data_IF_037294264779
#
_entry.id   IF_037294264779
#
_cell.length_a   1.000
_cell.length_b   1.000
_cell.length_c   1.000
_cell.angle_alpha   90.00
_cell.angle_beta   90.00
_cell.angle_gamma   90.00
#
_symmetry.space_group_name_H-M   'P 1'
#
loop_
_entity.id
_entity.type
_entity.pdbx_description
1 polymer ?
#
# COMPACT_ATOMS: atom_id res chain seq x y z
N UNK A 1 17.33 -1.84 11.93
CA UNK A 1 17.48 -0.65 11.99
C UNK A 1 18.05 -0.50 10.72
N UNK A 2 16.82 0.15 9.87
CA UNK A 2 17.91 0.08 7.94
C UNK A 2 18.04 1.77 8.11
N UNK A 3 19.24 2.11 7.74
CA UNK A 3 19.93 3.39 7.73
C UNK A 3 19.47 4.01 6.79
N UNK A 4 19.08 3.71 5.45
CA UNK A 4 18.81 3.84 4.25
C UNK A 4 17.66 2.98 3.27
N UNK A 5 16.87 3.69 2.82
CA UNK A 5 16.10 3.22 1.82
C UNK A 5 16.27 3.99 0.39
N UNK A 6 16.72 2.96 -0.54
CA UNK A 6 17.35 3.61 -1.59
C UNK A 6 15.84 3.77 -2.76
N UNK A 7 15.41 5.26 -2.68
CA UNK A 7 14.19 5.59 -3.12
C UNK A 7 14.33 5.64 -4.79
N UNK A 8 15.60 6.42 -5.60
CA UNK A 8 15.43 6.22 -6.78
C UNK A 8 17.02 6.42 -7.29
N UNK A 9 17.55 5.42 -8.53
CA UNK A 9 18.75 5.63 -9.13
C UNK A 9 19.02 7.18 -9.70
N UNK A 10 20.33 7.20 -10.18
CA UNK A 10 20.09 8.30 -10.90
C UNK A 10 19.88 8.18 -12.16
N UNK A 11 20.01 7.09 -12.96
CA UNK A 11 19.40 6.68 -14.16
C UNK A 11 17.71 6.58 -14.38
N UNK A 12 17.58 6.74 -12.98
CA UNK A 12 15.88 7.04 -13.22
C UNK A 12 15.70 8.25 -12.72
N UNK A 13 16.37 8.85 -12.17
CA UNK A 13 15.95 10.24 -11.78
C UNK A 13 16.46 11.16 -13.43
N UNK A 14 17.43 10.57 -13.98
CA UNK A 14 17.61 11.48 -15.65
C UNK A 14 16.83 11.08 -16.30
N UNK A 15 16.26 9.75 -16.52
CA UNK A 15 14.70 9.37 -17.24
C UNK A 15 13.65 10.07 -16.96
N UNK A 16 13.17 10.23 -15.67
CA UNK A 16 11.91 11.37 -15.84
C UNK A 16 12.91 12.62 -14.67
N UNK A 17 13.75 13.50 -15.19
CA UNK A 17 14.10 14.84 -14.12
C UNK A 17 12.47 14.98 -13.72
N UNK A 18 11.49 15.08 -14.07
CA UNK A 18 10.21 15.71 -13.24
C UNK A 18 10.12 15.13 -11.99
N UNK A 19 10.55 13.81 -11.51
CA UNK A 19 10.45 13.00 -10.56
C UNK A 19 12.18 13.11 -9.69
N UNK A 20 12.95 13.45 -10.37
CA UNK A 20 14.21 13.94 -9.52
C UNK A 20 14.06 14.52 -7.85
N UNK A 21 14.66 14.06 -7.01
CA UNK A 21 14.32 14.16 -5.60
C UNK A 21 12.84 15.23 -5.11
N UNK A 22 11.79 14.72 -5.95
CA UNK A 22 10.26 14.85 -5.66
C UNK A 22 9.26 13.63 -5.26
N UNK A 23 9.04 13.59 -3.98
CA UNK A 23 8.94 12.42 -3.41
C UNK A 23 7.85 12.01 -4.21
N UNK A 24 6.67 13.34 -3.75
CA UNK A 24 5.27 13.47 -3.94
C UNK A 24 5.10 12.71 -5.74
N UNK A 25 5.80 13.09 -6.42
CA UNK A 25 5.70 12.54 -8.03
C UNK A 25 6.00 11.06 -8.51
N UNK A 26 7.14 10.95 -7.08
CA UNK A 26 7.92 9.37 -7.31
C UNK A 26 6.69 8.34 -6.79
N UNK A 27 6.23 8.56 -5.70
CA UNK A 27 5.36 8.08 -4.95
C UNK A 27 4.48 7.96 -5.97
N UNK A 28 3.47 9.11 -6.65
CA UNK A 28 2.38 8.31 -7.69
C UNK A 28 3.10 8.02 -8.71
N UNK A 29 4.31 7.90 -9.79
CA UNK A 29 5.00 6.91 -10.36
C UNK A 29 4.74 5.74 -10.56
N UNK A 30 5.11 5.35 -9.08
CA UNK A 30 5.36 4.35 -8.68
C UNK A 30 4.63 3.10 -8.22
N UNK A 31 3.24 3.95 -7.77
CA UNK A 31 1.98 3.42 -7.58
C UNK A 31 1.10 2.98 -8.85
N UNK A 32 1.52 4.14 -9.79
CA UNK A 32 0.67 3.50 -11.16
C UNK A 32 1.69 2.90 -11.73
N UNK A 33 2.85 2.71 -12.00
CA UNK A 33 4.24 1.56 -12.40
C UNK A 33 3.05 0.31 -11.99
N UNK A 34 2.73 0.02 -10.22
CA UNK A 34 2.31 -0.81 -9.80
C UNK A 34 1.31 -1.40 -9.99
N UNK A 35 0.20 -0.47 -10.08
CA UNK A 35 -1.58 -0.68 -10.93
C UNK A 35 -1.39 -1.49 -12.40
N UNK A 36 -0.05 -0.90 -13.08
CA UNK A 36 -0.30 -1.28 -14.56
C UNK A 36 0.76 -2.74 -14.36
N UNK A 37 1.42 -2.80 -13.56
CA UNK A 37 1.61 -4.38 -13.92
C UNK A 37 1.15 -5.27 -13.33
N UNK A 38 0.08 -5.25 -12.17
CA UNK A 38 -0.83 -5.35 -11.99
C UNK A 38 -1.79 -6.02 -12.79
N UNK A 39 -2.35 -5.30 -13.67
CA UNK A 39 -3.38 -4.89 -14.39
C UNK A 39 -2.62 -5.89 -15.76
N UNK A 40 -1.28 -5.64 -16.15
CA UNK A 40 -0.71 -6.83 -17.14
C UNK A 40 -0.49 -8.11 -16.82
N UNK A 41 -0.66 -8.18 -15.13
CA UNK A 41 -0.90 -9.81 -15.01
C UNK A 41 -2.22 -10.29 -14.68
N UNK A 42 -3.13 -9.27 -15.16
CA UNK A 42 -4.62 -9.69 -15.77
C UNK A 42 -5.09 -9.95 -13.98
N UNK A 43 -4.84 -9.07 -13.09
CA UNK A 43 -5.29 -8.95 -11.63
C UNK A 43 -5.80 -7.33 -11.33
N UNK A 44 -6.85 -7.41 -10.81
CA UNK A 44 -7.82 -7.64 -10.61
C UNK A 44 -8.74 -8.45 -11.66
N UNK A 45 -9.26 -9.63 -11.69
CA UNK A 45 -9.95 -10.22 -12.63
C UNK A 45 -11.10 -10.50 -12.58
N UNK A 46 -12.55 -11.57 -13.44
CA UNK A 46 -13.59 -11.75 -13.16
C UNK A 46 -13.60 -12.68 -11.99
N UNK A 47 -12.49 -13.55 -11.70
CA UNK A 47 -12.39 -14.79 -10.77
C UNK A 47 -11.18 -14.47 -9.47
N UNK A 48 -10.92 -13.06 -9.44
CA UNK A 48 -9.99 -12.45 -8.43
C UNK A 48 -9.64 -11.27 -7.99
N UNK A 49 -10.41 -10.30 -7.28
CA UNK A 49 -10.71 -9.00 -6.34
C UNK A 49 -9.85 -9.51 -4.96
N UNK A 50 -9.03 -10.36 -4.96
CA UNK A 50 -7.86 -10.08 -3.76
C UNK A 50 -6.45 -10.38 -3.95
N UNK A 51 -5.85 -9.56 -3.91
CA UNK A 51 -4.33 -9.15 -4.70
C UNK A 51 -3.65 -8.48 -4.00
N UNK A 52 -2.11 -8.23 -4.17
CA UNK A 52 -1.25 -7.86 -3.84
C UNK A 52 -0.97 -6.22 -4.67
N UNK A 53 -0.81 -5.38 -4.19
CA UNK A 53 -1.25 -3.98 -5.65
C UNK A 53 0.32 -3.37 -5.28
N UNK A 54 0.81 -3.26 -3.65
CA UNK A 54 2.39 -2.63 -3.83
C UNK A 54 3.39 -3.75 -3.12
N UNK A 55 4.17 -4.07 -3.44
CA UNK A 55 5.18 -5.23 -2.80
C UNK A 55 5.97 -4.34 -2.42
N UNK A 56 6.50 -3.72 -1.52
CA UNK A 56 7.43 -2.79 -1.40
C UNK A 56 8.67 -2.69 -1.89
N UNK A 57 9.95 -3.31 -1.39
CA UNK A 57 10.94 -3.18 -2.12
C UNK A 57 10.50 -3.41 -3.96
N UNK A 58 9.83 -4.84 -3.96
CA UNK A 58 9.59 -5.40 -5.58
C UNK A 58 9.11 -4.45 -6.63
N UNK A 59 8.45 -3.31 -5.65
CA UNK A 59 7.79 -2.23 -6.30
C UNK A 59 8.41 -0.94 -6.21
N UNK A 60 9.43 -1.15 -5.85
CA UNK A 60 10.36 0.46 -5.07
C UNK A 60 9.45 1.19 -4.21
N UNK A 61 8.98 0.86 -3.24
CA UNK A 61 8.19 1.52 -2.32
C UNK A 61 8.69 1.05 -1.11
N UNK A 62 10.32 0.79 -0.89
CA UNK A 62 10.48 -0.03 0.07
C UNK A 62 10.17 0.66 1.87
N UNK A 63 9.14 -0.54 2.72
CA UNK A 63 8.20 -0.32 3.58
C UNK A 63 6.94 0.12 3.56
N UNK A 64 6.27 -0.12 2.24
CA UNK A 64 4.71 0.31 1.70
C UNK A 64 4.06 -1.34 0.98
N UNK A 65 3.64 -1.50 1.60
CA UNK A 65 2.83 -3.05 1.20
C UNK A 65 0.90 -1.86 1.17
N UNK A 66 0.48 -2.96 0.17
CA UNK A 66 -0.73 -2.26 -0.22
C UNK A 66 -1.10 -3.88 -0.62
N UNK A 67 -2.36 -4.29 0.03
CA UNK A 67 -3.19 -5.90 -0.03
C UNK A 67 -4.48 -4.96 -0.47
N UNK A 68 -5.12 -5.44 -1.68
CA UNK A 68 -6.41 -5.43 -1.94
C UNK A 68 -7.35 -6.54 -1.55
N UNK A 69 -8.59 -6.27 -0.70
CA UNK A 69 -9.53 -7.07 -0.46
C UNK A 69 -10.89 -6.97 -1.19
N UNK A 70 -11.16 -7.38 -2.39
CA UNK A 70 -12.43 -6.71 -2.86
C UNK A 70 -12.45 -4.60 -3.34
N UNK A 71 -13.31 -4.45 -2.33
CA UNK A 71 -13.33 -2.95 -2.06
C UNK A 71 -12.48 -2.01 -1.32
N UNK A 72 -11.84 -3.10 -0.30
CA UNK A 72 -10.60 -2.26 1.30
C UNK A 72 -9.27 -3.15 0.74
N UNK A 73 -8.90 -1.25 0.46
CA UNK A 73 -7.71 -1.26 0.36
C UNK A 73 -6.58 -1.31 1.79
N UNK A 74 -6.02 -2.04 2.34
CA UNK A 74 -4.74 -2.40 3.13
C UNK A 74 -4.18 -2.28 3.16
N UNK A 75 -3.48 -1.09 3.85
CA UNK A 75 -1.83 -0.53 3.27
C UNK A 75 -1.39 -0.69 4.87
N UNK A 76 -0.16 -1.19 4.90
CA UNK A 76 0.72 -1.76 5.78
C UNK A 76 2.03 -0.76 5.64
N UNK A 77 2.65 -0.13 6.49
CA UNK A 77 3.42 0.92 6.49
C UNK A 77 4.49 0.46 7.77
N UNK A 78 5.80 -0.04 7.43
CA UNK A 78 6.94 -0.69 7.98
C UNK A 78 8.28 0.49 7.49
N UNK A 79 7.99 1.86 7.37
CA UNK A 79 9.17 2.93 7.14
C UNK A 79 8.72 4.38 7.41
N UNK A 80 9.20 5.16 7.77
CA UNK A 80 9.04 6.21 8.50
C UNK A 80 8.39 7.53 7.12
N UNK A 81 9.34 6.77 6.17
CA UNK A 81 8.81 8.01 5.10
C UNK A 81 7.36 7.59 4.57
N UNK A 82 7.01 6.55 4.79
CA UNK A 82 5.50 5.59 4.43
C UNK A 82 4.97 6.84 5.21
N UNK A 83 5.09 6.57 6.90
CA UNK A 83 4.16 7.81 7.85
C UNK A 83 4.09 8.68 7.02
N UNK A 84 5.22 9.70 6.77
CA UNK A 84 5.36 11.10 6.50
C UNK A 84 4.51 11.54 5.45
N UNK A 85 4.71 9.98 4.36
CA UNK A 85 3.72 10.79 3.42
C UNK A 85 1.99 10.18 3.08
N UNK A 86 1.96 9.80 4.21
CA UNK A 86 0.56 9.02 4.36
C UNK A 86 -0.72 9.78 3.60
N UNK A 87 -0.45 11.66 3.53
CA UNK A 87 -1.55 11.61 2.85
C UNK A 87 -1.99 11.96 1.54
N UNK A 88 -0.75 11.57 0.96
CA UNK A 88 -0.06 11.60 -0.82
C UNK A 88 -0.38 10.17 -1.36
N UNK A 89 -0.01 9.01 -0.26
CA UNK A 89 -0.12 7.90 -0.65
C UNK A 89 -2.05 7.13 -1.00
N UNK A 90 -2.37 7.93 0.66
CA UNK A 90 -3.82 7.59 0.92
C UNK A 90 -4.70 8.31 -0.56
N UNK A 91 -4.30 9.26 -0.67
CA UNK A 91 -4.80 10.15 -2.10
C UNK A 91 -4.83 9.11 -3.50
N UNK A 92 -3.25 8.77 -3.78
CA UNK A 92 -3.29 7.73 -4.92
C UNK A 92 -3.92 6.93 -4.69
N UNK A 93 -4.02 5.74 -3.60
CA UNK A 93 -4.78 4.67 -3.47
C UNK A 93 -6.01 4.66 -3.75
N UNK A 94 -7.05 6.11 -3.18
CA UNK A 94 -8.07 6.36 -3.29
C UNK A 94 -8.12 6.59 -4.74
N UNK A 95 -7.58 7.30 -5.83
CA UNK A 95 -7.83 7.22 -7.17
C UNK A 95 -8.62 5.82 -7.89
N UNK A 96 -8.07 5.07 -6.81
CA UNK A 96 -8.21 3.45 -8.05
C UNK A 96 -9.89 3.00 -7.44
N UNK A 97 -11.03 3.34 -8.86
CA UNK A 97 -11.53 2.66 -8.67
C UNK A 97 -12.33 1.68 -8.27
N UNK A 98 -11.85 0.45 -7.91
CA UNK A 98 -12.19 -0.56 -7.42
C UNK A 98 -12.10 -0.68 -5.95
N UNK A 99 -11.39 0.98 -5.10
CA UNK A 99 -11.10 0.81 -3.78
C UNK A 99 -12.23 1.87 -2.79
N UNK A 100 -13.26 1.50 -2.17
CA UNK A 100 -13.76 2.31 -1.81
C UNK A 100 -13.34 2.53 -0.13
N UNK A 101 -12.41 1.80 -0.07
CA UNK A 101 -12.42 1.61 1.56
C UNK A 101 -10.93 1.44 1.80
N UNK A 102 -10.04 2.24 2.69
CA UNK A 102 -8.81 2.73 3.29
C UNK A 102 -8.30 2.27 4.43
N UNK A 103 -8.13 0.85 4.99
CA UNK A 103 -7.59 0.71 6.26
C UNK A 103 -5.92 1.04 6.30
N UNK A 104 -5.58 1.97 7.23
CA UNK A 104 -3.85 1.92 7.69
C UNK A 104 -3.67 1.02 8.89
N UNK A 105 -2.16 0.12 8.63
CA UNK A 105 -1.86 -0.83 9.33
C UNK A 105 -0.56 -0.35 9.81
N UNK A 106 -0.15 0.46 10.54
CA UNK A 106 1.50 1.03 10.74
C UNK A 106 2.08 -0.92 11.57
N UNK A 107 3.44 -0.62 11.04
CA UNK A 107 4.10 -2.03 11.47
C UNK A 107 4.77 -1.14 13.00
N UNK A 108 3.73 -0.88 14.01
CA UNK A 108 4.51 -0.38 15.37
C UNK A 108 5.94 -0.68 15.55
N UNK A 109 6.71 -2.31 15.92
CA UNK A 109 7.87 -2.85 16.47
C UNK A 109 8.71 -2.37 14.98
N UNK A 110 8.41 -2.59 14.00
CA UNK A 110 9.43 -2.06 12.86
C UNK A 110 9.47 -0.63 12.89
N UNK A 111 8.55 0.66 13.26
CA UNK A 111 8.70 1.91 13.42
C UNK A 111 9.49 2.05 14.20
N UNK A 112 9.43 1.31 15.15
CA UNK A 112 10.29 1.61 16.58
C UNK A 112 11.79 1.96 16.22
N UNK A 113 11.60 0.67 15.30
CA UNK A 113 13.26 0.62 15.14
C UNK A 113 14.21 1.65 13.90
N UNK A 114 12.94 2.21 13.69
CA UNK A 114 13.03 3.53 12.51
C UNK A 114 13.06 4.60 12.85
N UNK A 115 13.21 4.84 14.86
CA UNK A 115 13.00 5.91 15.28
C UNK A 115 11.97 6.62 15.50
N UNK A 116 10.63 6.07 15.30
CA UNK A 116 9.28 6.60 15.43
C UNK A 116 8.59 6.41 16.25
N UNK A 117 8.21 7.58 17.30
CA UNK A 117 7.25 7.43 18.53
C UNK A 117 6.08 6.97 18.39
N UNK A 118 5.67 5.93 18.67
CA UNK A 118 4.14 5.39 19.03
C UNK A 118 3.41 6.31 19.36
N UNK A 119 3.60 7.05 19.92
CA UNK A 119 2.11 7.88 21.07
C UNK A 119 1.23 8.35 19.65
N UNK A 120 1.76 8.64 18.65
CA UNK A 120 1.01 9.00 17.33
C UNK A 120 0.30 8.27 16.57
N UNK A 121 0.76 7.04 16.46
CA UNK A 121 -0.51 5.63 16.00
C UNK A 121 -1.17 5.00 16.22
N UNK A 122 -2.08 5.96 17.16
CA UNK A 122 -3.40 5.36 17.53
C UNK A 122 -4.33 5.86 17.27
N UNK A 123 -4.07 6.34 15.92
CA UNK A 123 -5.37 6.74 15.02
C UNK A 123 -6.31 6.08 14.48
N UNK A 124 -7.32 5.96 15.45
CA UNK A 124 -7.83 4.63 14.53
C UNK A 124 -9.24 5.63 14.49
N UNK A 125 -9.35 6.28 13.05
CA UNK A 125 -10.09 6.92 12.67
C UNK A 125 -11.19 5.94 12.14
N UNK A 126 -12.46 6.24 12.79
CA UNK A 126 -13.61 5.38 13.07
C UNK A 126 -14.18 4.87 11.43
N UNK A 127 -13.48 3.77 11.20
CA UNK A 127 -13.63 3.13 10.26
C UNK A 127 -14.70 3.11 9.27
N UNK A 128 -15.37 3.97 8.26
CA UNK A 128 -16.76 3.60 7.48
C UNK A 128 -16.86 2.06 7.30
N UNK A 129 -15.63 1.57 7.55
CA UNK A 129 -15.17 -0.07 6.42
C UNK A 129 -16.51 -0.91 6.67
N UNK A 130 -16.96 -1.62 6.22
CA UNK A 130 -17.75 -2.87 6.44
C UNK A 130 -16.58 -3.63 7.21
N UNK A 131 -18.17 -4.21 8.43
CA UNK A 131 -17.13 -5.19 8.91
C UNK A 131 -16.98 -6.37 8.70
N UNK A 132 -17.21 -7.04 7.58
CA UNK A 132 -17.56 -8.29 6.69
C UNK A 132 -17.67 -7.65 4.73
N UNK A 133 -16.29 -7.82 4.51
CA UNK A 133 -16.60 -8.33 3.15
C UNK A 133 -16.10 -9.37 1.71
N UNK A 134 -16.64 -10.00 0.66
CA UNK A 134 -16.59 -11.38 0.29
C UNK A 134 -15.50 -10.67 -0.73
N UNK A 135 -14.35 -11.72 -0.38
CA UNK A 135 -13.29 -11.36 -1.79
C UNK A 135 -13.26 -12.63 -2.12
N UNK A 136 -12.89 -12.86 -3.21
CA UNK A 136 -12.92 -13.57 -4.60
C UNK A 136 -11.37 -13.63 -4.48
N UNK A 137 -10.77 -14.84 -4.91
CA UNK A 137 -9.17 -15.29 -5.27
C UNK A 137 -9.91 -16.87 -6.31
N UNK A 138 -9.14 -16.95 -7.32
CA UNK A 138 -9.60 -17.76 -8.48
C UNK A 138 -10.90 -18.72 -8.05
N UNK A 139 -12.05 -17.83 -8.35
CA UNK A 139 -13.15 -18.11 -7.67
C UNK A 139 -14.06 -18.49 -6.89
N UNK A 140 -13.02 -18.77 -6.08
CA UNK A 140 -13.41 -19.33 -4.76
C UNK A 140 -13.50 -18.10 -3.77
N UNK A 141 -14.59 -17.79 -2.87
CA UNK A 141 -15.35 -17.04 -2.23
C UNK A 141 -14.58 -16.75 -0.48
N UNK A 142 -14.26 -16.33 -0.07
CA UNK A 142 -13.58 -15.79 1.37
C UNK A 142 -14.43 -14.85 2.44
N UNK A 143 -14.54 -14.90 3.64
CA UNK A 143 -14.87 -13.55 4.13
C UNK A 143 -13.75 -13.08 4.38
N UNK A 144 -13.79 -11.94 4.46
CA UNK A 144 -12.55 -10.81 5.23
C UNK A 144 -13.05 -9.99 6.43
N UNK A 145 -12.89 -10.16 7.20
CA UNK A 145 -13.33 -9.39 8.52
C UNK A 145 -12.81 -7.81 8.61
N UNK A 146 -11.44 -7.57 8.03
CA UNK A 146 -10.31 -6.44 8.34
C UNK A 146 -9.65 -6.57 9.47
N UNK A 147 -9.80 -8.05 10.00
CA UNK A 147 -9.55 -7.74 11.59
C UNK A 147 -7.91 -7.33 12.03
N UNK A 148 -7.33 -7.60 12.56
CA UNK A 148 -5.91 -7.22 13.37
C UNK A 148 -5.33 -8.72 12.84
N UNK A 149 -6.47 -9.80 12.76
CA UNK A 149 -5.88 -11.30 12.58
C UNK A 149 -6.25 -11.84 11.18
N UNK A 150 -6.53 -10.79 10.41
CA UNK A 150 -7.09 -11.33 8.88
C UNK A 150 -5.86 -11.12 8.29
N UNK A 151 -5.38 -11.95 7.57
CA UNK A 151 -3.79 -12.11 7.13
C UNK A 151 -4.66 -12.89 5.63
N UNK A 152 -5.14 -12.70 4.64
CA UNK A 152 -4.83 -13.57 3.37
C UNK A 152 -3.55 -13.42 2.70
N UNK A 153 -3.52 -14.53 2.59
CA UNK A 153 -1.92 -14.20 2.11
C UNK A 153 -1.71 -14.53 0.95
N UNK A 154 -1.81 -12.82 -0.32
CA UNK A 154 -1.77 -13.21 -1.53
C UNK A 154 -0.38 -13.33 -2.36
#
# INVERSE_FOLDING_TARGET
MFCVRLMQLEEEATRDPSCALNMEKLIESRINAAIDLRKRLGIPSASTNAYRLINSEGDRLSGLIVDVFGEIGVIASSAAWVEKYKPEIEACISRIDDINHIKWRPSVEILKEEGMETTNLKEMHPSTCPERTKVLENGILYNFNGGPEDRILC
#
